data_IF_484383810668
#
_entry.id   IF_484383810668
#
_cell.length_a   1.000
_cell.length_b   1.000
_cell.length_c   1.000
_cell.angle_alpha   90.00
_cell.angle_beta   90.00
_cell.angle_gamma   90.00
#
_symmetry.space_group_name_H-M   'P 1'
#
loop_
_entity.id
_entity.type
_entity.pdbx_description
1 polymer ?
#
# COMPACT_ATOMS: atom_id res chain seq x y z
N UNK A 1 -19.94 -2.10 -28.71
CA UNK A 1 -18.79 -1.44 -27.71
C UNK A 1 -17.89 -2.83 -26.84
N UNK A 2 -17.12 -3.13 -27.53
CA UNK A 2 -16.15 -4.19 -26.75
C UNK A 2 -15.49 -3.90 -25.36
N UNK A 3 -16.20 -4.28 -24.59
CA UNK A 3 -16.27 -4.99 -23.34
C UNK A 3 -14.78 -5.47 -22.80
N UNK A 4 -13.87 -4.58 -23.46
CA UNK A 4 -12.02 -5.06 -22.66
C UNK A 4 -12.33 -5.61 -21.38
N UNK A 5 -12.49 -6.03 -20.56
CA UNK A 5 -12.78 -7.05 -19.40
C UNK A 5 -11.11 -5.85 -18.96
N UNK A 6 -11.10 -4.99 -17.81
CA UNK A 6 -10.12 -5.15 -17.47
C UNK A 6 -9.31 -6.01 -17.14
N UNK A 7 -7.42 -5.68 -17.50
CA UNK A 7 -7.12 -6.71 -17.25
C UNK A 7 -6.97 -7.18 -15.74
N UNK A 8 -6.89 -8.83 -15.22
CA UNK A 8 -7.19 -9.36 -13.75
C UNK A 8 -5.75 -9.15 -13.28
N UNK A 9 -5.66 -7.84 -12.30
CA UNK A 9 -4.63 -7.92 -11.40
C UNK A 9 -4.17 -9.03 -10.60
N UNK A 10 -3.16 -8.86 -10.04
CA UNK A 10 -2.85 -10.12 -8.97
C UNK A 10 -1.46 -9.29 -8.26
N UNK A 11 -1.41 -10.10 -7.11
CA UNK A 11 -0.44 -9.65 -6.36
C UNK A 11 0.77 -10.70 -6.85
N UNK A 12 2.09 -9.92 -6.78
CA UNK A 12 3.14 -10.85 -6.64
C UNK A 12 4.25 -10.89 -5.50
N UNK A 13 4.42 -11.57 -5.05
CA UNK A 13 6.11 -11.61 -4.23
C UNK A 13 7.25 -11.45 -4.82
N UNK A 14 8.01 -10.16 -4.87
CA UNK A 14 9.16 -10.24 -5.68
C UNK A 14 10.55 -10.40 -4.80
N UNK A 15 11.27 -10.83 -4.92
CA UNK A 15 12.64 -11.34 -3.71
C UNK A 15 13.81 -11.05 -5.15
N UNK A 16 14.45 -10.50 -4.58
CA UNK A 16 15.77 -10.34 -4.42
C UNK A 16 16.77 -10.74 -4.10
N UNK A 17 17.89 -11.64 -4.19
CA UNK A 17 18.95 -12.19 -3.22
C UNK A 17 19.60 -11.00 -3.44
N UNK A 18 20.51 -10.68 -1.79
CA UNK A 18 21.47 -9.88 -1.45
C UNK A 18 22.84 -10.67 -1.60
N UNK A 19 23.78 -9.97 -2.62
CA UNK A 19 24.92 -10.87 -2.91
C UNK A 19 25.96 -10.61 -1.80
N UNK A 20 25.72 -9.55 -0.66
CA UNK A 20 26.33 -8.96 0.27
C UNK A 20 25.98 -9.40 2.09
N UNK A 21 24.77 -10.48 1.80
CA UNK A 21 24.09 -10.37 3.16
C UNK A 21 23.27 -11.81 3.08
N UNK A 22 23.38 -12.85 2.33
CA UNK A 22 22.28 -13.72 1.77
C UNK A 22 20.79 -13.14 2.08
N UNK A 23 20.66 -12.48 2.31
CA UNK A 23 19.17 -12.65 2.86
C UNK A 23 18.26 -11.75 1.48
N UNK A 24 17.20 -12.52 1.67
CA UNK A 24 16.13 -12.30 0.59
C UNK A 24 15.48 -11.14 1.26
N UNK A 25 14.96 -10.16 0.34
CA UNK A 25 14.24 -8.74 0.52
C UNK A 25 13.00 -8.91 -0.46
N UNK A 26 11.99 -9.45 0.57
CA UNK A 26 10.49 -9.40 -0.34
C UNK A 26 9.69 -8.44 -0.42
N UNK A 27 9.35 -8.36 -1.48
CA UNK A 27 8.81 -6.97 -1.68
C UNK A 27 6.83 -7.48 -2.29
N UNK A 28 5.83 -7.42 -1.76
CA UNK A 28 4.49 -7.21 -2.03
C UNK A 28 4.49 -6.22 -3.35
N UNK A 29 4.23 -6.54 -4.87
CA UNK A 29 3.88 -5.57 -5.75
C UNK A 29 2.50 -6.40 -6.12
N UNK A 30 1.83 -5.14 -6.73
CA UNK A 30 0.63 -5.67 -7.48
C UNK A 30 0.77 -5.02 -8.67
N UNK A 31 0.03 -5.74 -9.56
CA UNK A 31 0.15 -5.96 -11.26
C UNK A 31 -0.55 -6.59 -12.03
N UNK A 32 -0.48 -6.82 -12.88
CA UNK A 32 -1.28 -7.53 -14.23
C UNK A 32 -0.92 -8.87 -14.26
N UNK A 33 0.66 -8.51 -14.84
CA UNK A 33 1.72 -9.81 -14.88
C UNK A 33 2.93 -9.77 -14.62
N UNK A 34 3.26 -11.11 -14.11
CA UNK A 34 4.68 -11.51 -13.54
C UNK A 34 5.70 -10.01 -14.11
N UNK A 35 5.83 -9.47 -15.45
CA UNK A 35 6.78 -9.20 -16.21
C UNK A 35 6.82 -7.96 -15.53
N UNK A 36 5.58 -7.17 -15.27
CA UNK A 36 5.30 -5.92 -14.96
C UNK A 36 5.31 -5.65 -13.26
N UNK A 37 5.27 -7.12 -12.81
CA UNK A 37 5.35 -6.96 -11.15
C UNK A 37 6.85 -6.68 -11.03
N UNK A 38 7.85 -7.24 -11.82
CA UNK A 38 9.16 -7.58 -12.14
C UNK A 38 9.84 -5.41 -12.13
N UNK A 39 9.22 -5.59 -13.42
CA UNK A 39 9.76 -3.88 -13.61
C UNK A 39 9.41 -2.82 -12.55
N UNK A 40 8.10 -3.22 -11.83
CA UNK A 40 7.73 -2.13 -10.67
C UNK A 40 8.96 -2.65 -9.47
N UNK A 41 9.18 -3.82 -9.49
CA UNK A 41 10.43 -3.93 -8.50
C UNK A 41 11.86 -3.38 -8.84
N UNK A 42 11.82 -3.37 -10.07
CA UNK A 42 13.31 -2.48 -10.61
C UNK A 42 13.14 -0.95 -10.53
N UNK A 43 12.18 -0.41 -10.75
CA UNK A 43 11.63 1.32 -10.72
C UNK A 43 11.80 1.80 -9.26
N UNK A 44 11.21 0.61 -7.78
CA UNK A 44 11.26 0.74 -6.82
C UNK A 44 12.80 0.78 -6.19
N UNK A 45 13.66 -0.04 -6.74
CA UNK A 45 14.90 -0.21 -6.58
C UNK A 45 15.50 0.35 -7.01
N UNK A 46 15.02 1.25 -8.53
CA UNK A 46 16.14 2.33 -9.34
C UNK A 46 17.56 2.95 -8.67
N UNK A 47 16.70 3.51 -7.77
CA UNK A 47 17.48 4.78 -6.70
C UNK A 47 18.37 4.44 -6.28
N UNK A 48 18.29 2.88 -5.56
CA UNK A 48 19.31 2.47 -5.16
C UNK A 48 20.25 1.64 -5.64
N UNK A 49 20.02 1.24 -6.44
CA UNK A 49 20.75 -0.22 -7.52
C UNK A 49 20.83 0.66 -9.26
N UNK A 50 22.33 1.49 -9.41
CA UNK A 50 22.49 1.18 -10.58
C UNK A 50 22.44 0.30 -11.71
N UNK A 51 21.36 -0.28 -11.65
CA UNK A 51 21.32 -1.74 -12.48
C UNK A 51 20.62 -1.47 -13.61
N UNK A 52 20.98 -1.80 -14.89
CA UNK A 52 19.72 -1.58 -16.35
C UNK A 52 18.76 -3.01 -15.70
N UNK A 53 17.63 -3.26 -15.99
CA UNK A 53 16.62 -3.56 -15.84
C UNK A 53 16.65 -5.42 -16.25
N UNK A 54 17.47 -5.31 -17.36
CA UNK A 54 18.03 -6.75 -17.70
C UNK A 54 18.64 -7.54 -16.78
N UNK A 55 19.57 -6.87 -16.29
CA UNK A 55 20.63 -7.11 -15.45
C UNK A 55 19.97 -7.81 -14.12
N UNK A 56 18.99 -7.44 -13.56
CA UNK A 56 18.14 -7.44 -12.36
C UNK A 56 17.40 -8.84 -12.75
N UNK A 57 17.22 -9.04 -13.59
CA UNK A 57 16.23 -10.16 -14.03
C UNK A 57 16.65 -11.69 -13.33
N UNK A 58 17.72 -12.17 -13.41
CA UNK A 58 18.24 -13.31 -13.44
C UNK A 58 17.95 -13.34 -12.00
N UNK A 59 18.39 -12.40 -11.33
CA UNK A 59 18.30 -12.09 -9.61
C UNK A 59 16.70 -11.74 -9.02
N UNK A 60 15.66 -12.28 -9.70
CA UNK A 60 14.50 -11.72 -9.22
C UNK A 60 13.87 -13.79 -9.21
N UNK A 61 13.25 -13.31 -7.81
CA UNK A 61 12.55 -14.88 -7.82
C UNK A 61 10.72 -14.29 -7.70
N UNK A 62 10.15 -14.54 -8.75
CA UNK A 62 8.63 -14.05 -8.19
C UNK A 62 7.33 -14.99 -8.06
N UNK A 63 6.87 -15.11 -7.03
CA UNK A 63 5.84 -15.77 -6.74
C UNK A 63 4.44 -14.95 -6.64
N UNK A 64 3.28 -15.53 -7.72
CA UNK A 64 2.02 -15.40 -7.44
C UNK A 64 1.42 -15.64 -6.27
N UNK A 65 1.39 -14.72 -5.20
CA UNK A 65 0.07 -14.79 -4.27
C UNK A 65 -0.90 -14.66 -4.44
N UNK A 66 -1.88 -14.42 -5.26
CA UNK A 66 -3.12 -14.75 -5.83
C UNK A 66 -3.53 -13.18 -6.80
N UNK A 67 -5.05 -13.72 -7.05
CA UNK A 67 -6.00 -12.30 -7.25
C UNK A 67 -5.83 -11.48 -6.83
N UNK A 68 -5.95 -9.99 -6.91
CA UNK A 68 -5.41 -8.96 -6.05
C UNK A 68 -6.61 -8.87 -4.92
N UNK A 69 -6.70 -8.71 -3.62
CA UNK A 69 -7.39 -7.91 -2.83
C UNK A 69 -7.01 -7.09 -2.10
N UNK A 70 -8.49 -5.66 -1.74
CA UNK A 70 -8.14 -4.75 -1.30
C UNK A 70 -7.16 -4.91 -0.03
N UNK A 71 -7.33 -5.81 0.32
CA UNK A 71 -6.58 -6.23 1.89
C UNK A 71 -4.94 -6.84 1.35
N UNK A 72 -4.68 -6.72 -0.10
CA UNK A 72 -3.38 -6.58 -0.57
C UNK A 72 -2.50 -5.67 0.01
N UNK A 73 -3.57 -4.35 -0.41
CA UNK A 73 -3.17 -2.78 -0.02
C UNK A 73 -2.52 -2.61 1.22
N UNK A 74 -2.86 -3.54 2.19
CA UNK A 74 -2.88 -2.85 3.93
C UNK A 74 -1.25 -3.21 4.28
N UNK A 75 -0.80 -2.02 4.80
CA UNK A 75 0.55 -1.86 5.44
C UNK A 75 0.70 -2.60 6.73
N UNK A 76 1.91 -2.77 7.23
CA UNK A 76 2.18 -3.40 8.41
C UNK A 76 1.29 -3.41 9.71
N UNK A 77 0.60 -3.93 10.00
CA UNK A 77 -0.49 -4.46 11.26
C UNK A 77 0.51 -3.96 12.54
N UNK A 78 1.28 -3.82 13.10
CA UNK A 78 1.77 -3.96 14.02
C UNK A 78 2.36 -2.57 14.37
N UNK A 79 2.45 -1.86 13.22
CA UNK A 79 2.81 -0.44 13.04
C UNK A 79 1.22 0.64 13.29
N UNK A 80 0.52 -0.16 12.05
CA UNK A 80 -0.46 0.53 12.59
C UNK A 80 -1.28 0.62 13.92
N UNK A 81 -1.15 -0.97 14.25
CA UNK A 81 -1.97 -0.56 16.01
C UNK A 81 -1.02 0.40 16.89
N UNK A 82 0.34 0.47 16.82
CA UNK A 82 1.49 1.01 17.40
C UNK A 82 0.95 2.69 17.31
N UNK A 83 0.43 3.14 16.02
CA UNK A 83 0.48 4.23 15.81
C UNK A 83 -1.28 4.79 16.05
N UNK A 84 -2.55 3.91 16.08
CA UNK A 84 -3.52 4.63 16.73
C UNK A 84 -3.67 4.49 18.11
N UNK A 85 -2.92 3.38 18.51
CA UNK A 85 -2.49 3.94 20.09
C UNK A 85 -1.83 5.05 20.51
N UNK A 86 -0.61 5.36 19.79
CA UNK A 86 0.09 6.94 19.93
C UNK A 86 -0.98 8.23 20.04
N UNK A 87 -1.80 8.00 18.76
CA UNK A 87 -2.16 9.15 18.33
C UNK A 87 -3.67 9.35 19.16
N UNK A 88 -3.97 8.53 19.90
CA UNK A 88 -5.30 7.92 20.29
C UNK A 88 -6.66 7.79 19.62
N UNK A 89 -6.65 7.30 18.91
CA UNK A 89 -7.64 7.20 17.94
C UNK A 89 -7.91 5.59 17.70
N UNK A 90 -7.80 4.95 18.83
CA UNK A 90 -8.07 3.48 18.83
C UNK A 90 -9.50 2.75 17.66
N UNK A 91 -10.16 3.61 17.54
CA UNK A 91 -11.55 3.04 16.68
C UNK A 91 -11.41 2.88 15.35
N UNK A 92 -9.61 3.48 15.19
CA UNK A 92 -9.58 3.43 13.50
C UNK A 92 -9.25 1.85 13.23
N UNK A 93 -9.14 1.56 12.37
CA UNK A 93 -8.75 0.18 11.73
C UNK A 93 -8.37 -0.02 10.02
N UNK A 94 -7.44 -0.48 9.49
CA UNK A 94 -7.31 -0.59 8.02
C UNK A 94 -8.43 -1.23 7.66
N UNK A 95 -8.57 -0.63 6.43
CA UNK A 95 -10.14 -0.86 5.37
C UNK A 95 -11.32 0.56 5.90
N UNK A 96 -10.88 1.34 6.89
CA UNK A 96 -11.99 2.49 6.96
C UNK A 96 -12.19 3.51 5.97
N UNK A 97 -13.45 3.83 5.95
CA UNK A 97 -13.75 5.02 4.88
C UNK A 97 -13.46 6.29 5.96
N UNK A 98 -12.39 7.49 5.85
CA UNK A 98 -12.50 8.71 5.69
C UNK A 98 -12.07 9.24 4.82
N UNK A 99 -12.62 10.59 5.45
CA UNK A 99 -12.62 11.80 4.75
C UNK A 99 -11.27 12.89 5.02
N UNK A 100 -10.44 12.85 4.36
CA UNK A 100 -9.36 14.07 4.54
C UNK A 100 -9.18 15.28 3.55
N UNK A 101 -9.38 16.43 4.03
CA UNK A 101 -9.93 17.64 3.54
C UNK A 101 -10.61 17.74 2.53
N UNK A 102 -11.77 17.14 2.85
CA UNK A 102 -12.57 16.94 2.02
C UNK A 102 -13.00 15.51 0.69
N UNK A 103 -11.56 15.28 0.74
CA UNK A 103 -11.24 13.77 -0.19
C UNK A 103 -11.70 12.35 0.87
N UNK A 104 -12.52 11.36 -0.20
CA UNK A 104 -12.27 10.57 0.69
C UNK A 104 -11.95 9.23 0.10
N UNK A 105 -11.12 8.50 1.11
CA UNK A 105 -10.38 7.42 0.87
C UNK A 105 -10.50 6.60 1.86
N UNK A 106 -9.60 4.95 1.74
CA UNK A 106 -9.42 4.02 2.81
C UNK A 106 -8.65 4.37 3.09
N UNK A 107 -7.99 4.10 4.67
CA UNK A 107 -7.13 4.00 5.74
C UNK A 107 -6.34 2.29 5.09
N UNK A 108 -5.59 2.35 4.45
CA UNK A 108 -4.54 1.08 4.28
C UNK A 108 -3.18 1.11 5.32
N UNK A 109 -3.03 1.69 5.65
CA UNK A 109 -1.66 1.22 6.95
C UNK A 109 -1.39 2.51 7.91
N UNK A 110 -0.01 2.58 8.19
CA UNK A 110 0.44 4.08 8.93
C UNK A 110 2.23 3.82 8.59
N UNK A 111 2.93 4.92 8.80
CA UNK A 111 4.00 5.39 8.30
C UNK A 111 4.91 5.63 9.65
N UNK A 112 5.89 5.35 10.03
CA UNK A 112 7.11 5.46 11.18
C UNK A 112 7.07 6.85 11.72
N UNK A 113 6.56 8.21 11.01
CA UNK A 113 5.94 9.66 11.12
C UNK A 113 4.51 9.49 12.64
N UNK A 114 4.25 8.56 12.43
CA UNK A 114 3.08 8.45 13.05
C UNK A 114 1.82 8.89 12.15
N UNK A 115 1.80 8.75 10.91
CA UNK A 115 0.50 9.33 10.00
C UNK A 115 -0.06 8.39 9.58
N UNK A 116 -0.98 8.31 9.13
CA UNK A 116 -1.93 7.55 7.95
C UNK A 116 -1.44 7.27 6.78
N UNK A 117 -1.42 5.89 6.21
CA UNK A 117 -1.48 5.59 4.28
C UNK A 117 -2.69 5.77 4.30
N UNK A 118 -3.48 6.65 3.21
CA UNK A 118 -4.33 6.17 2.93
C UNK A 118 -4.39 6.53 1.37
N UNK A 119 -5.53 5.78 0.54
CA UNK A 119 -5.75 5.46 -1.18
C UNK A 119 -7.06 6.04 -0.64
N UNK A 120 -6.82 7.79 -1.61
CA UNK A 120 -8.05 8.14 -2.08
C UNK A 120 -9.03 7.58 -3.17
N UNK A 121 -10.02 8.03 -3.24
CA UNK A 121 -10.83 7.31 -4.33
C UNK A 121 -10.99 7.57 -5.55
N UNK A 122 -10.29 6.97 -6.50
CA UNK A 122 -10.24 7.24 -7.85
C UNK A 122 -8.59 7.12 -8.44
N UNK A 123 -7.81 7.38 -7.19
CA UNK A 123 -6.42 7.02 -6.54
C UNK A 123 -5.76 5.53 -7.29
N UNK A 124 -4.40 5.11 -7.18
CA UNK A 124 -4.29 3.64 -7.03
C UNK A 124 -2.72 3.87 -6.34
N UNK A 125 -2.20 5.00 -5.59
CA UNK A 125 -1.03 4.96 -4.84
C UNK A 125 -1.40 5.19 -3.18
N UNK A 126 -0.87 5.28 -2.15
CA UNK A 126 -0.82 5.73 -1.46
C UNK A 126 -0.28 7.10 -0.72
N UNK A 127 -1.56 7.86 -0.24
CA UNK A 127 -0.79 9.10 0.30
C UNK A 127 -1.04 9.51 1.83
N UNK A 128 0.47 10.35 2.35
CA UNK A 128 0.76 10.12 3.98
C UNK A 128 -0.42 11.10 4.22
N UNK A 129 -1.15 11.09 5.60
CA UNK A 129 -1.81 11.74 5.71
C UNK A 129 -2.09 12.12 7.74
N UNK A 130 -1.66 13.11 7.99
CA UNK A 130 -2.10 13.60 9.55
C UNK A 130 -3.10 12.88 10.11
N UNK A 131 -2.71 11.90 11.36
CA UNK A 131 -4.33 11.48 11.86
C UNK A 131 -5.66 12.65 12.04
N UNK A 132 -5.27 13.99 12.52
CA UNK A 132 -5.77 14.73 13.06
C UNK A 132 -6.63 15.85 11.95
N UNK A 133 -5.09 16.44 10.98
CA UNK A 133 -5.87 17.42 9.93
C UNK A 133 -6.62 17.08 9.16
N UNK A 134 -7.62 18.03 9.57
CA UNK A 134 -9.14 18.32 8.63
C UNK A 134 -9.19 16.79 8.20
N UNK A 135 -9.51 15.66 9.48
CA UNK A 135 -9.98 14.45 9.15
C UNK A 135 -11.08 14.13 9.58
N UNK A 136 -11.95 13.40 8.97
CA UNK A 136 -13.47 12.85 9.71
C UNK A 136 -13.65 11.43 9.55
N UNK A 137 -14.05 10.10 10.41
CA UNK A 137 -13.98 9.16 10.39
C UNK A 137 -15.05 8.64 10.19
N UNK A 138 -15.31 7.06 9.59
CA UNK A 138 -17.04 6.88 9.62
C UNK A 138 -17.23 5.29 9.81
N UNK A 139 -18.24 5.30 10.76
CA UNK A 139 -18.15 3.89 10.94
C UNK A 139 -18.69 2.76 9.59
N UNK A 140 -18.80 1.23 9.60
CA UNK A 140 -19.55 0.74 8.66
C UNK A 140 -20.89 1.10 8.00
N UNK A 141 -21.38 1.43 8.55
CA UNK A 141 -22.48 2.35 7.74
C UNK A 141 -22.40 4.07 7.40
N UNK A 142 -21.80 4.48 7.80
CA UNK A 142 -21.17 5.52 6.77
C UNK A 142 -21.31 6.87 7.65
N UNK A 143 -22.12 6.67 9.44
CA UNK A 143 -22.10 7.43 9.84
C UNK A 143 -20.89 7.87 10.43
N UNK A 144 -20.98 9.18 10.81
CA UNK A 144 -19.36 9.82 11.58
C UNK A 144 -18.92 9.29 12.69
N UNK A 145 -18.22 9.14 13.08
CA UNK A 145 -17.66 9.12 14.19
C UNK A 145 -17.09 10.29 14.86
N UNK A 146 -15.96 10.50 14.35
CA UNK A 146 -15.19 11.10 14.63
C UNK A 146 -15.08 12.40 14.22
N UNK A 147 -14.59 13.80 14.12
CA UNK A 147 -14.06 15.09 13.10
C UNK A 147 -13.13 15.31 14.32
N UNK A 148 -11.84 15.79 13.57
CA UNK A 148 -10.92 16.75 13.67
C UNK A 148 -10.21 17.96 12.45
N UNK A 149 -10.53 19.03 12.89
CA UNK A 149 -10.86 20.31 11.96
C UNK A 149 -9.36 21.04 11.69
N UNK A 150 -7.97 20.79 12.81
CA UNK A 150 -6.93 21.25 12.63
C UNK A 150 -5.62 20.49 13.05
#
# INVERSE_FOLDING_TARGET
>A
MNNVAAPAINTYEVRTYDIWDDKEYPKIITAETRSKAKYEYWQLMSDCWDIPFGKLLPMLRVRTIGRFKPSDLFGNRERFERVIHNRCIPFAYMGMRIEVSGKMGTIVGANDSGNLDIIFDGQWWKENCHPWWKTKYFDRNGALIKEYAD
#
